data_IF_652661194226
#
_entry.id   IF_652661194226
#
_cell.length_a   1.000
_cell.length_b   1.000
_cell.length_c   1.000
_cell.angle_alpha   90.00
_cell.angle_beta   90.00
_cell.angle_gamma   90.00
#
_symmetry.space_group_name_H-M   'P 1'
#
loop_
_entity.id
_entity.type
_entity.pdbx_description
1 polymer ?
#
# COMPACT_ATOMS: atom_id res chain seq x y z
N UNK A 1 8.58 34.39 14.82
CA UNK A 1 8.85 32.84 14.69
C UNK A 1 10.14 32.65 14.23
N UNK A 2 11.27 32.64 14.78
CA UNK A 2 12.83 32.87 14.10
C UNK A 2 12.81 31.62 13.47
N UNK A 3 13.68 31.95 11.60
CA UNK A 3 13.94 31.33 10.59
C UNK A 3 14.95 30.01 10.97
N UNK A 4 15.60 29.32 12.07
CA UNK A 4 16.04 28.53 12.86
C UNK A 4 15.27 27.53 13.04
N UNK A 5 13.59 27.95 13.81
CA UNK A 5 13.05 27.10 14.06
C UNK A 5 12.19 25.58 13.68
N UNK A 6 12.33 26.20 12.05
CA UNK A 6 11.47 25.56 11.18
C UNK A 6 12.56 23.85 11.03
N UNK A 7 13.51 23.97 11.15
CA UNK A 7 14.60 22.64 11.05
C UNK A 7 14.21 21.39 12.59
N UNK A 8 13.67 22.30 13.91
CA UNK A 8 13.27 21.44 14.70
C UNK A 8 11.93 20.83 14.37
N UNK A 9 11.09 21.05 13.57
CA UNK A 9 9.48 21.09 13.25
C UNK A 9 9.89 20.08 11.64
N UNK A 10 8.20 19.81 12.02
CA UNK A 10 8.29 18.13 10.53
C UNK A 10 8.44 19.22 9.24
N UNK A 11 8.45 20.30 9.24
CA UNK A 11 8.31 21.28 7.62
C UNK A 11 9.75 20.60 7.42
N UNK A 12 10.57 20.53 7.64
CA UNK A 12 12.03 20.54 7.01
C UNK A 12 12.11 19.38 6.43
N UNK A 13 11.49 18.09 6.90
CA UNK A 13 11.36 16.56 6.25
C UNK A 13 10.26 16.99 5.20
N UNK A 14 9.31 17.44 5.59
CA UNK A 14 7.98 17.80 4.81
C UNK A 14 8.34 18.02 3.43
N UNK A 15 9.32 19.47 3.28
CA UNK A 15 9.78 20.41 2.04
C UNK A 15 10.63 19.08 0.94
N UNK A 16 11.40 18.53 2.36
CA UNK A 16 12.13 18.11 1.24
C UNK A 16 11.20 16.68 0.46
N UNK A 17 10.55 16.10 1.26
CA UNK A 17 9.79 14.79 0.60
C UNK A 17 8.78 15.78 -0.67
N UNK A 18 8.20 17.10 0.10
CA UNK A 18 7.03 17.68 -1.18
C UNK A 18 8.19 17.55 -2.65
N UNK A 19 9.71 18.16 -2.83
CA UNK A 19 10.23 18.37 -3.32
C UNK A 19 10.90 17.62 -4.46
N UNK A 20 11.26 16.67 -3.57
CA UNK A 20 11.76 15.16 -4.59
C UNK A 20 10.00 15.09 -5.05
N UNK A 21 9.00 14.42 -4.59
CA UNK A 21 7.50 14.16 -5.22
C UNK A 21 7.41 14.58 -6.26
N UNK A 22 7.81 16.10 -6.36
CA UNK A 22 7.13 17.27 -7.35
C UNK A 22 8.04 16.84 -8.54
N UNK A 23 9.40 16.56 -8.51
CA UNK A 23 10.44 16.91 -9.78
C UNK A 23 9.88 15.16 -10.29
N UNK A 24 9.66 13.77 -9.19
CA UNK A 24 9.03 12.95 -9.56
C UNK A 24 7.85 12.89 -10.20
N UNK A 25 7.13 13.15 -10.21
CA UNK A 25 6.02 13.75 -10.66
C UNK A 25 5.95 14.45 -11.71
N UNK A 26 6.99 15.36 -11.92
CA UNK A 26 7.34 16.36 -13.00
C UNK A 26 7.65 15.21 -14.05
N UNK A 27 8.74 14.37 -13.98
CA UNK A 27 9.27 13.17 -15.02
C UNK A 27 8.74 12.03 -15.04
N UNK A 28 7.44 11.81 -13.91
CA UNK A 28 6.18 10.78 -14.45
C UNK A 28 5.43 11.18 -15.72
N UNK A 29 4.96 12.65 -15.91
CA UNK A 29 4.42 13.03 -17.27
C UNK A 29 4.15 12.52 -18.82
N UNK A 30 2.62 11.88 -18.12
CA UNK A 30 2.28 11.01 -19.22
C UNK A 30 3.09 11.30 -20.84
N UNK A 31 3.30 12.27 -21.21
CA UNK A 31 3.98 13.13 -22.46
C UNK A 31 5.21 12.80 -22.55
N UNK A 32 5.73 12.32 -21.72
CA UNK A 32 7.35 12.04 -21.32
C UNK A 32 7.73 10.34 -22.14
N UNK A 33 6.49 9.80 -22.09
CA UNK A 33 6.36 8.04 -22.40
C UNK A 33 6.14 8.08 -23.59
N UNK A 34 4.94 9.29 -24.04
CA UNK A 34 4.81 8.57 -25.33
C UNK A 34 6.17 8.94 -26.39
N UNK A 35 5.76 7.56 -27.77
CA UNK A 35 7.05 8.22 -29.00
C UNK A 35 6.86 9.50 -29.41
N UNK A 36 6.14 9.81 -29.59
CA UNK A 36 5.07 10.91 -30.54
C UNK A 36 5.37 12.22 -30.45
N UNK A 37 5.66 11.98 -28.67
CA UNK A 37 5.53 14.28 -28.45
C UNK A 37 6.93 14.14 -27.57
N UNK A 38 8.02 13.36 -28.17
CA UNK A 38 9.55 13.72 -27.75
C UNK A 38 10.23 15.00 -28.63
N UNK A 39 10.40 16.15 -27.34
CA UNK A 39 10.56 17.10 -27.70
C UNK A 39 12.52 17.50 -26.94
N UNK A 40 12.75 18.04 -27.80
CA UNK A 40 14.40 18.08 -27.06
C UNK A 40 14.12 18.67 -25.39
N UNK A 41 15.20 17.40 -25.09
CA UNK A 41 16.52 16.81 -24.89
C UNK A 41 16.01 15.64 -24.30
N UNK A 42 15.34 15.40 -24.10
CA UNK A 42 14.41 13.58 -24.22
C UNK A 42 14.28 12.83 -24.71
N UNK A 43 14.45 13.17 -26.44
CA UNK A 43 14.40 11.92 -27.05
C UNK A 43 15.64 11.32 -27.40
N UNK A 44 16.89 11.70 -27.38
CA UNK A 44 17.94 11.08 -27.12
C UNK A 44 18.33 10.27 -25.90
N UNK A 45 17.92 10.99 -24.76
CA UNK A 45 18.75 10.95 -23.80
C UNK A 45 16.85 9.93 -22.76
N UNK A 46 16.36 9.53 -22.73
CA UNK A 46 15.10 9.30 -22.45
C UNK A 46 15.13 8.14 -21.24
N UNK A 47 16.20 7.37 -21.28
CA UNK A 47 16.13 6.08 -20.28
C UNK A 47 17.27 6.75 -19.46
N UNK A 48 17.99 7.90 -19.59
CA UNK A 48 18.55 8.93 -18.56
C UNK A 48 18.07 9.22 -17.70
N UNK A 49 16.70 9.88 -18.13
CA UNK A 49 16.02 10.90 -17.35
C UNK A 49 15.19 10.19 -16.69
N UNK A 50 14.24 9.01 -17.68
CA UNK A 50 13.06 8.67 -16.51
C UNK A 50 13.40 7.35 -16.16
N UNK A 51 14.54 6.31 -16.41
CA UNK A 51 15.25 5.56 -15.67
C UNK A 51 15.82 5.74 -14.39
N UNK A 52 17.45 6.08 -14.97
CA UNK A 52 18.61 6.63 -14.36
C UNK A 52 18.25 7.31 -13.25
N UNK A 53 18.26 8.67 -13.39
CA UNK A 53 17.66 9.67 -12.90
C UNK A 53 16.46 9.38 -12.30
N UNK A 54 15.29 8.90 -12.32
CA UNK A 54 14.08 8.98 -11.60
C UNK A 54 13.64 7.75 -10.66
N UNK A 55 14.71 6.77 -10.88
CA UNK A 55 14.95 5.69 -9.97
C UNK A 55 14.73 5.68 -8.59
N UNK A 56 16.57 6.72 -8.68
CA UNK A 56 17.25 7.07 -7.23
C UNK A 56 16.17 7.78 -6.66
N UNK A 57 15.56 9.37 -7.59
CA UNK A 57 14.38 9.57 -7.01
C UNK A 57 13.04 9.17 -6.13
N UNK A 58 12.65 8.50 -6.64
CA UNK A 58 11.69 7.66 -6.63
C UNK A 58 11.72 6.65 -5.03
N UNK A 59 13.56 6.11 -5.09
CA UNK A 59 13.95 5.75 -3.68
C UNK A 59 13.51 6.36 -2.68
N UNK A 60 14.21 7.96 -2.90
CA UNK A 60 14.56 8.28 -2.30
C UNK A 60 13.19 9.07 -1.76
N UNK A 61 12.38 9.54 -2.24
CA UNK A 61 11.12 9.75 -2.06
C UNK A 61 10.28 8.86 -0.99
N UNK A 62 10.36 7.21 -1.46
CA UNK A 62 9.81 6.35 -0.35
C UNK A 62 10.55 5.96 0.67
N UNK A 63 11.46 6.23 0.80
CA UNK A 63 12.24 6.37 2.26
C UNK A 63 11.68 7.18 3.16
N UNK A 64 11.77 8.92 2.08
CA UNK A 64 11.54 9.76 2.80
C UNK A 64 10.64 9.96 3.43
N UNK A 65 9.00 9.27 2.65
CA UNK A 65 7.50 9.22 3.02
C UNK A 65 7.83 8.14 4.38
N UNK A 66 8.38 7.12 3.97
CA UNK A 66 8.64 6.27 5.57
C UNK A 66 9.45 7.04 6.78
N UNK A 67 10.21 7.26 6.33
CA UNK A 67 10.80 8.66 7.60
C UNK A 67 10.12 9.56 7.96
N UNK A 68 9.50 10.34 7.11
CA UNK A 68 8.01 10.96 7.32
C UNK A 68 7.21 10.66 8.21
N UNK A 69 6.39 9.35 7.70
CA UNK A 69 5.65 8.62 8.58
C UNK A 69 5.75 8.85 10.11
N UNK A 70 6.94 7.63 10.12
CA UNK A 70 7.27 7.20 11.57
C UNK A 70 7.53 8.24 12.46
N UNK A 71 8.71 9.00 12.29
CA UNK A 71 9.01 10.20 13.30
C UNK A 71 8.31 11.69 13.06
N UNK A 72 7.69 12.12 12.46
CA UNK A 72 6.93 13.31 12.42
C UNK A 72 5.09 13.31 13.14
N UNK A 73 5.08 13.70 14.21
CA UNK A 73 3.71 13.75 14.83
C UNK A 73 2.63 14.64 14.54
N UNK A 74 2.57 15.19 13.27
CA UNK A 74 1.67 16.04 12.35
C UNK A 74 1.26 16.66 12.86
N UNK A 75 2.62 17.49 13.52
CA UNK A 75 2.11 19.01 14.12
C UNK A 75 2.74 20.22 12.93
N UNK A 76 1.43 20.64 12.70
CA UNK A 76 1.56 21.51 11.34
C UNK A 76 0.84 23.29 11.91
N UNK A 77 1.31 23.37 12.61
CA UNK A 77 0.83 24.93 13.47
C UNK A 77 1.04 26.10 12.40
N UNK A 78 0.23 26.78 12.36
CA UNK A 78 -1.07 27.30 12.71
C UNK A 78 -2.57 26.14 12.75
N UNK A 79 -2.04 25.20 11.59
CA UNK A 79 -3.26 24.70 11.02
C UNK A 79 -3.90 23.73 11.98
N UNK A 80 -4.92 23.08 12.30
CA UNK A 80 -5.46 21.86 13.23
C UNK A 80 -5.12 20.88 12.70
N UNK A 81 -4.94 19.23 13.44
CA UNK A 81 -4.68 18.36 12.69
C UNK A 81 -6.34 17.42 11.92
N UNK A 82 -5.92 17.24 10.98
CA UNK A 82 -7.37 17.00 10.27
C UNK A 82 -6.32 15.43 9.56
N UNK A 83 -6.85 13.91 10.29
CA UNK A 83 -6.62 13.17 9.55
C UNK A 83 -6.48 12.98 8.26
N UNK A 84 -5.42 12.56 7.31
CA UNK A 84 -5.24 12.57 6.03
C UNK A 84 -5.27 14.01 5.09
N UNK A 85 -5.78 14.91 5.43
CA UNK A 85 -5.80 16.11 5.01
C UNK A 85 -4.86 17.32 5.59
N UNK A 86 -3.52 16.81 7.07
CA UNK A 86 -2.44 17.16 7.38
C UNK A 86 -1.35 17.39 6.20
N UNK A 87 -0.71 17.92 6.53
CA UNK A 87 0.31 18.41 5.81
C UNK A 87 1.65 16.93 5.59
N UNK A 88 1.59 16.48 6.47
CA UNK A 88 2.25 15.35 6.85
C UNK A 88 1.46 14.68 5.81
N UNK A 89 0.21 13.62 6.22
CA UNK A 89 -0.13 12.65 5.59
C UNK A 89 -0.27 12.88 4.07
N UNK A 90 -0.79 14.44 3.67
CA UNK A 90 -0.98 14.46 2.58
C UNK A 90 0.68 14.48 1.74
N UNK A 91 1.88 14.73 2.27
CA UNK A 91 3.21 14.53 1.45
C UNK A 91 3.40 13.06 1.39
N UNK A 92 3.04 12.21 2.24
CA UNK A 92 3.11 10.62 2.29
C UNK A 92 2.64 10.21 1.40
N UNK A 93 1.07 10.72 1.26
CA UNK A 93 0.46 9.83 0.27
C UNK A 93 0.44 10.58 -1.11
N UNK A 94 0.94 11.24 -1.29
CA UNK A 94 1.04 12.20 -2.99
C UNK A 94 2.50 11.34 -3.28
N UNK A 95 3.75 11.33 -2.27
CA UNK A 95 4.53 11.04 -2.33
C UNK A 95 4.92 9.32 -2.84
N UNK A 96 4.52 8.34 -1.98
CA UNK A 96 3.61 7.14 -2.24
C UNK A 96 2.84 6.92 -3.73
N UNK A 97 1.91 7.69 -3.84
CA UNK A 97 1.46 7.97 -5.56
C UNK A 97 2.00 7.99 -6.41
N UNK A 98 3.09 8.95 -6.14
CA UNK A 98 3.81 9.35 -7.48
C UNK A 98 5.12 8.27 -7.95
N UNK A 99 5.56 7.86 -6.56
CA UNK A 99 6.38 6.49 -7.03
C UNK A 99 5.17 5.39 -7.52
N UNK A 100 4.25 5.23 -7.47
CA UNK A 100 3.65 3.92 -8.13
C UNK A 100 3.14 3.89 -9.51
N UNK A 101 2.85 5.83 -9.58
CA UNK A 101 2.68 6.40 -10.84
C UNK A 101 4.15 5.69 -11.72
N UNK A 102 5.07 6.55 -11.29
CA UNK A 102 6.19 6.39 -12.11
C UNK A 102 6.27 5.36 -12.45
N UNK A 103 6.35 3.70 -11.54
CA UNK A 103 6.52 2.41 -11.62
C UNK A 103 5.61 2.21 -12.65
N UNK A 104 4.27 1.98 -12.50
CA UNK A 104 3.14 1.85 -13.55
C UNK A 104 3.66 2.29 -14.89
N UNK A 105 3.91 3.79 -15.63
CA UNK A 105 4.54 4.43 -16.59
C UNK A 105 5.41 3.78 -17.23
N UNK A 106 6.36 3.97 -16.04
CA UNK A 106 7.76 2.61 -16.91
C UNK A 106 7.75 1.54 -17.12
N UNK A 107 7.23 0.65 -16.47
CA UNK A 107 6.52 -0.55 -16.84
C UNK A 107 5.56 -0.62 -18.21
N UNK A 108 4.47 0.02 -18.38
CA UNK A 108 3.82 0.47 -19.68
C UNK A 108 4.54 0.92 -20.79
N UNK A 109 5.74 1.69 -20.49
CA UNK A 109 6.43 2.16 -22.01
C UNK A 109 7.26 0.96 -22.26
N UNK A 110 7.71 1.68 -23.77
CA UNK A 110 8.43 0.87 -24.57
C UNK A 110 9.53 0.98 -24.60
N UNK A 111 10.00 1.40 -23.00
CA UNK A 111 11.77 1.96 -22.81
C UNK A 111 12.23 0.37 -22.23
N UNK A 112 12.90 0.73 -22.99
CA UNK A 112 14.23 -1.04 -22.26
C UNK A 112 15.11 -0.78 -20.83
N UNK A 113 14.04 -1.12 -20.32
CA UNK A 113 14.29 -1.22 -18.72
C UNK A 113 14.74 -2.53 -17.83
N UNK A 114 15.94 -2.88 -16.94
CA UNK A 114 16.03 -3.95 -16.82
C UNK A 114 14.98 -4.79 -16.14
N UNK A 115 14.71 -5.85 -16.32
CA UNK A 115 13.84 -7.33 -16.20
C UNK A 115 13.15 -6.69 -14.36
N UNK A 116 14.28 -6.62 -13.61
CA UNK A 116 14.24 -6.33 -12.20
C UNK A 116 13.09 -5.04 -12.12
N UNK A 117 12.92 -4.34 -12.69
CA UNK A 117 11.78 -3.23 -12.91
C UNK A 117 9.93 -3.71 -12.74
N UNK A 118 9.89 -4.92 -13.28
CA UNK A 118 8.78 -5.33 -13.01
C UNK A 118 8.61 -6.72 -12.26
N UNK A 119 8.96 -6.55 -11.45
CA UNK A 119 9.15 -7.24 -10.59
C UNK A 119 8.11 -7.00 -9.35
N UNK A 120 7.39 -7.93 -9.22
CA UNK A 120 5.98 -7.92 -8.54
C UNK A 120 6.55 -7.15 -6.66
N UNK A 121 7.69 -7.09 -6.37
CA UNK A 121 8.29 -6.96 -5.17
C UNK A 121 8.36 -5.07 -4.69
N UNK A 122 8.67 -4.42 -5.66
CA UNK A 122 8.59 -2.90 -5.42
C UNK A 122 6.90 -2.41 -5.55
N UNK A 123 6.36 -3.46 -5.98
CA UNK A 123 4.49 -2.85 -5.70
C UNK A 123 4.38 -3.34 -4.17
N UNK A 124 4.48 -4.37 -3.66
CA UNK A 124 4.60 -5.01 -2.60
C UNK A 124 5.64 -4.20 -1.03
N UNK A 125 6.45 -3.58 -2.27
CA UNK A 125 7.41 -2.36 -0.78
C UNK A 125 6.55 -1.00 -0.60
N UNK A 126 6.01 -1.04 -2.02
CA UNK A 126 4.74 0.63 -1.63
C UNK A 126 3.71 0.24 -0.79
N UNK A 127 3.25 -0.48 -0.98
CA UNK A 127 2.03 -1.19 0.10
C UNK A 127 2.52 -1.39 1.28
N UNK A 128 3.73 -1.85 1.51
CA UNK A 128 4.31 -2.34 3.31
C UNK A 128 3.86 -0.80 3.55
N UNK A 129 5.28 0.44 3.04
CA UNK A 129 5.29 1.89 3.49
C UNK A 129 4.05 2.29 3.23
N UNK A 130 2.72 2.52 2.69
CA UNK A 130 1.22 2.50 2.54
C UNK A 130 0.91 1.80 3.51
N UNK A 131 1.13 0.68 4.12
CA UNK A 131 0.44 -0.05 5.50
C UNK A 131 1.22 0.79 6.66
N UNK A 132 2.09 1.01 6.86
CA UNK A 132 2.76 1.47 7.59
C UNK A 132 2.31 3.03 7.83
N UNK A 133 2.09 3.91 6.58
CA UNK A 133 1.98 5.06 7.06
C UNK A 133 0.46 5.36 7.07
N UNK A 134 -0.45 4.68 6.89
CA UNK A 134 -1.81 4.60 7.69
C UNK A 134 -1.99 4.19 9.29
N UNK A 135 -0.81 3.35 9.30
CA UNK A 135 -1.47 2.70 10.75
C UNK A 135 -0.29 3.90 11.46
N UNK A 136 0.40 4.69 11.53
CA UNK A 136 1.08 5.72 11.44
C UNK A 136 0.04 7.18 12.16
N UNK A 137 -1.15 7.26 10.30
CA UNK A 137 -2.42 8.27 11.39
C UNK A 137 -3.36 7.76 12.04
N UNK A 138 -3.30 6.97 12.39
CA UNK A 138 -3.94 6.66 13.69
C UNK A 138 -3.47 6.51 14.87
N UNK A 139 -1.87 6.63 15.08
CA UNK A 139 -1.17 6.54 16.07
C UNK A 139 -1.21 8.58 16.11
N UNK A 140 -1.40 9.28 15.23
CA UNK A 140 -1.17 10.78 15.21
C UNK A 140 -2.79 10.95 15.47
N UNK A 141 -4.04 10.51 15.12
CA UNK A 141 -4.98 10.75 15.46
C UNK A 141 -4.98 9.85 17.17
N UNK A 142 -4.75 9.04 17.73
CA UNK A 142 -4.38 8.87 18.81
C UNK A 142 -3.80 10.31 20.03
N UNK A 143 -2.83 10.91 19.37
CA UNK A 143 -1.61 11.82 20.03
C UNK A 143 -2.97 12.95 20.11
N UNK A 144 -3.44 13.69 18.79
CA UNK A 144 -3.72 14.75 18.42
C UNK A 144 -5.38 14.83 19.28
N UNK A 145 -6.37 14.08 19.12
CA UNK A 145 -7.24 13.97 19.49
C UNK A 145 -7.45 13.22 20.91
N UNK A 146 -6.92 12.16 21.30
CA UNK A 146 -6.98 11.58 22.64
C UNK A 146 -5.88 11.98 23.55
N UNK A 147 -4.98 12.81 23.35
CA UNK A 147 -3.85 13.20 23.97
C UNK A 147 -2.75 11.96 24.59
N UNK A 148 -3.03 10.92 23.99
CA UNK A 148 -1.95 9.85 23.94
C UNK A 148 0.00 10.68 23.27
N UNK A 149 0.86 10.52 24.63
CA UNK A 149 1.81 11.20 24.08
C UNK A 149 2.67 10.56 22.91
N UNK A 150 3.57 10.84 22.18
CA UNK A 150 4.01 10.82 21.17
C UNK A 150 5.64 9.97 21.65
N UNK A 151 4.87 9.17 21.81
CA UNK A 151 6.56 8.24 22.83
C UNK A 151 5.91 6.60 22.28
N UNK A 152 7.00 5.90 21.94
CA UNK A 152 6.79 4.55 21.40
C UNK A 152 6.36 3.55 22.44
N UNK A 153 7.05 3.55 23.39
CA UNK A 153 6.65 2.92 24.91
C UNK A 153 4.97 2.95 25.22
N UNK A 154 4.89 4.61 25.59
CA UNK A 154 3.84 5.08 25.86
C UNK A 154 2.56 4.45 24.52
N UNK A 155 2.85 4.92 23.39
CA UNK A 155 1.42 4.39 22.31
C UNK A 155 1.47 3.00 22.56
N UNK A 156 2.96 1.79 22.30
CA UNK A 156 2.85 0.70 22.49
C UNK A 156 1.92 0.04 23.71
N UNK A 157 1.93 0.40 25.05
CA UNK A 157 0.70 0.53 26.35
C UNK A 157 -0.55 0.94 26.24
N UNK A 158 -0.76 1.94 25.52
CA UNK A 158 -2.00 1.89 24.82
C UNK A 158 -3.42 1.10 24.94
N UNK A 159 -3.80 0.99 25.89
CA UNK A 159 -5.16 0.11 25.24
C UNK A 159 -6.03 0.47 24.34
N UNK A 160 -6.37 2.21 24.17
CA UNK A 160 -7.07 2.87 23.34
C UNK A 160 -6.16 2.35 21.31
N UNK A 161 -4.60 2.74 21.56
CA UNK A 161 -3.73 2.57 19.98
C UNK A 161 -4.04 1.00 20.07
N UNK A 162 -4.31 0.49 20.44
CA UNK A 162 -4.29 -0.75 20.70
C UNK A 162 -5.71 -1.52 20.28
N UNK A 163 -6.91 -0.81 20.62
CA UNK A 163 -8.00 -1.25 20.06
C UNK A 163 -8.95 -0.85 18.62
N UNK A 164 -7.96 0.94 18.76
CA UNK A 164 -7.60 1.42 17.20
C UNK A 164 -7.28 0.40 16.19
N UNK A 165 -6.03 -0.10 16.59
CA UNK A 165 -5.51 -1.02 15.56
C UNK A 165 -6.10 -2.00 14.65
N UNK A 166 -6.77 -2.65 15.83
CA UNK A 166 -7.80 -3.94 15.64
C UNK A 166 -8.90 -3.47 14.90
N UNK A 167 -9.81 -2.10 15.12
CA UNK A 167 -10.73 -1.74 14.58
C UNK A 167 -10.10 -1.49 12.96
N UNK A 168 -9.06 -0.61 12.89
CA UNK A 168 -8.45 -0.76 11.67
C UNK A 168 -8.27 -1.05 10.69
N UNK A 169 -7.34 -2.74 11.01
CA UNK A 169 -7.43 -4.13 10.60
C UNK A 169 -8.37 -4.77 10.02
N UNK A 170 -9.13 -4.38 10.67
CA UNK A 170 -10.90 -5.11 10.97
C UNK A 170 -11.38 -4.68 9.25
N UNK A 171 -11.40 -3.03 9.32
CA UNK A 171 -12.04 -2.43 8.35
C UNK A 171 -11.11 -2.64 6.89
N UNK A 172 -10.10 -2.53 7.27
CA UNK A 172 -8.93 -2.76 6.04
C UNK A 172 -8.86 -4.08 5.20
N UNK A 173 -9.14 -5.31 6.43
CA UNK A 173 -9.29 -6.45 5.58
C UNK A 173 -10.78 -6.44 5.20
N UNK A 174 -11.34 -6.27 5.70
CA UNK A 174 -12.93 -6.49 5.00
C UNK A 174 -12.86 -5.22 3.48
N UNK A 175 -12.30 -4.39 3.33
CA UNK A 175 -11.91 -3.61 2.77
C UNK A 175 -11.25 -4.11 1.01
N UNK A 176 -10.11 -4.61 1.83
CA UNK A 176 -9.84 -5.39 0.98
C UNK A 176 -10.56 -6.98 0.33
N UNK A 177 -10.78 -7.92 0.90
CA UNK A 177 -11.92 -8.66 0.50
C UNK A 177 -13.10 -8.69 -0.43
N UNK A 178 -13.82 -7.59 0.07
CA UNK A 178 -14.91 -6.61 -0.74
C UNK A 178 -14.48 -6.06 -1.84
N UNK A 179 -13.32 -5.46 -1.71
CA UNK A 179 -12.64 -5.23 -3.03
C UNK A 179 -12.30 -6.12 -4.06
N UNK A 180 -11.67 -7.01 -3.11
CA UNK A 180 -10.91 -7.89 -4.32
C UNK A 180 -11.95 -9.31 -4.82
N UNK A 181 -13.06 -9.59 -4.06
CA UNK A 181 -14.38 -9.90 -4.48
C UNK A 181 -15.03 -9.32 -5.71
N UNK A 182 -15.48 -7.93 -5.56
CA UNK A 182 -15.65 -7.28 -6.70
C UNK A 182 -15.06 -7.40 -7.92
N UNK A 183 -13.78 -7.42 -7.74
CA UNK A 183 -12.33 -7.19 -9.21
C UNK A 183 -11.93 -9.18 -9.47
N UNK A 184 -12.68 -9.70 -8.71
CA UNK A 184 -12.15 -11.29 -9.17
C UNK A 184 -10.34 -11.76 -8.39
N UNK A 185 -10.04 -11.01 -7.72
CA UNK A 185 -8.65 -10.69 -7.50
C UNK A 185 -8.83 -11.79 -5.99
N UNK A 186 -7.99 -13.30 -6.47
CA UNK A 186 -7.91 -14.59 -5.72
C UNK A 186 -6.80 -13.24 -4.15
N UNK A 187 -5.75 -12.97 -5.25
CA UNK A 187 -4.56 -13.16 -3.82
C UNK A 187 -4.81 -11.84 -3.23
N UNK A 188 -5.43 -10.91 -3.88
CA UNK A 188 -6.02 -9.93 -2.44
C UNK A 188 -6.97 -10.19 -1.56
N UNK A 189 -7.83 -10.95 -1.94
CA UNK A 189 -8.62 -11.63 -1.26
C UNK A 189 -8.18 -12.26 0.39
N UNK A 190 -7.13 -13.16 0.00
CA UNK A 190 -5.99 -13.48 0.68
C UNK A 190 -5.08 -12.72 1.92
N UNK A 191 -4.96 -11.59 0.62
CA UNK A 191 -4.23 -11.04 1.62
C UNK A 191 -5.20 -10.15 3.21
N UNK A 192 -6.18 -9.73 2.34
CA UNK A 192 -7.24 -9.50 3.46
C UNK A 192 -7.71 -10.19 4.74
N UNK A 193 -7.63 -11.82 4.30
CA UNK A 193 -8.46 -12.99 4.75
C UNK A 193 -7.07 -12.69 5.89
N UNK A 194 -5.94 -13.18 5.21
CA UNK A 194 -4.97 -13.15 6.63
C UNK A 194 -4.50 -11.74 7.59
N UNK A 195 -4.80 -10.75 6.80
CA UNK A 195 -4.71 -9.44 7.70
C UNK A 195 -5.68 -9.82 8.70
N UNK A 196 -7.00 -10.42 8.85
CA UNK A 196 -8.35 -10.23 9.34
C UNK A 196 -8.07 -11.73 10.52
N UNK A 197 -7.57 -12.67 9.81
CA UNK A 197 -6.82 -13.68 10.89
C UNK A 197 -5.64 -13.54 11.94
N UNK A 198 -4.89 -12.31 11.42
CA UNK A 198 -4.11 -12.06 12.37
C UNK A 198 -4.27 -11.18 13.18
N UNK A 199 -5.28 -10.41 12.73
CA UNK A 199 -6.05 -9.22 13.45
C UNK A 199 -7.27 -10.22 14.82
N UNK A 200 -8.24 -11.00 14.43
CA UNK A 200 -8.44 -12.62 15.43
C UNK A 200 -7.79 -12.84 15.99
N UNK A 201 -6.30 -13.34 15.64
CA UNK A 201 -5.36 -13.21 16.76
C UNK A 201 -4.83 -12.69 17.40
N UNK A 202 -4.49 -11.46 17.49
CA UNK A 202 -4.24 -10.78 17.97
C UNK A 202 -4.78 -10.49 19.49
N UNK A 203 -6.29 -10.47 18.98
CA UNK A 203 -7.38 -10.15 20.15
C UNK A 203 -7.64 -11.22 21.15
N UNK A 204 -7.28 -12.43 20.26
CA UNK A 204 -7.28 -13.67 21.11
C UNK A 204 -6.21 -13.31 22.60
N UNK A 205 -4.85 -13.45 21.62
CA UNK A 205 -4.01 -13.42 22.65
C UNK A 205 -3.46 -11.85 23.75
N UNK A 206 -3.81 -10.85 23.75
CA UNK A 206 -3.89 -10.23 23.81
C UNK A 206 -5.09 -9.93 24.79
N UNK A 207 -6.32 -9.63 24.16
CA UNK A 207 -7.30 -9.44 25.30
C UNK A 207 -8.28 -10.27 25.98
N UNK A 208 -7.95 -11.29 25.67
CA UNK A 208 -8.79 -12.83 26.52
C UNK A 208 -7.94 -13.66 27.00
N UNK A 209 -6.74 -13.18 27.28
CA UNK A 209 -5.67 -14.13 28.15
C UNK A 209 -6.27 -13.33 29.07
N UNK A 210 -6.49 -11.93 29.57
CA UNK A 210 -6.77 -11.21 30.93
C UNK A 210 -8.52 -10.98 30.96
N UNK A 211 -9.10 -11.78 30.16
CA UNK A 211 -10.65 -11.55 30.82
C UNK A 211 -11.31 -12.70 31.33
N UNK A 212 -12.14 -12.55 31.76
CA UNK A 212 -13.13 -13.01 32.58
C UNK A 212 -13.76 -14.00 31.57
N UNK A 213 -14.91 -15.39 32.26
CA UNK A 213 -15.23 -16.19 31.35
C UNK A 213 -16.35 -16.04 30.40
N UNK A 214 -17.41 -14.64 31.16
CA UNK A 214 -18.45 -14.42 30.40
C UNK A 214 -18.18 -13.41 29.00
N UNK A 215 -16.83 -12.23 29.27
CA UNK A 215 -16.57 -11.36 28.01
C UNK A 215 -16.08 -12.59 27.03
N UNK A 216 -15.61 -13.09 27.32
CA UNK A 216 -15.12 -14.36 26.31
C UNK A 216 -16.22 -14.52 25.32
N UNK A 217 -17.40 -15.13 25.94
CA UNK A 217 -18.21 -15.29 25.16
C UNK A 217 -19.09 -14.11 24.23
N UNK A 218 -19.19 -13.48 24.71
CA UNK A 218 -19.47 -12.03 23.81
C UNK A 218 -18.41 -12.06 22.64
N UNK A 219 -17.21 -12.31 23.02
CA UNK A 219 -16.00 -11.59 22.03
C UNK A 219 -15.95 -12.72 20.62
N UNK A 220 -16.45 -13.81 21.36
CA UNK A 220 -16.47 -15.49 20.34
C UNK A 220 -17.83 -14.73 19.16
N UNK A 221 -18.74 -14.29 19.58
CA UNK A 221 -20.07 -14.40 19.21
C UNK A 221 -20.46 -13.16 18.09
N UNK A 222 -19.32 -11.92 18.58
CA UNK A 222 -18.99 -10.92 18.07
C UNK A 222 -18.10 -11.54 16.80
N UNK A 223 -17.16 -12.10 17.31
CA UNK A 223 -16.34 -12.60 15.83
C UNK A 223 -16.75 -13.68 15.05
N UNK A 224 -17.79 -14.38 15.64
CA UNK A 224 -18.77 -15.48 14.92
C UNK A 224 -19.12 -14.61 13.79
N UNK A 225 -19.91 -13.48 14.26
CA UNK A 225 -20.75 -12.78 13.50
C UNK A 225 -20.29 -11.84 12.54
N UNK A 226 -18.94 -11.29 12.66
CA UNK A 226 -18.00 -10.92 11.90
C UNK A 226 -17.60 -11.92 10.52
N UNK A 227 -17.74 -13.11 10.83
CA UNK A 227 -17.22 -13.94 10.05
C UNK A 227 -18.40 -14.85 9.22
N UNK A 228 -19.15 -14.66 9.51
CA UNK A 228 -21.13 -14.60 8.95
C UNK A 228 -21.11 -13.52 7.97
N UNK A 229 -20.50 -12.22 8.75
CA UNK A 229 -20.73 -10.87 7.58
C UNK A 229 -19.58 -11.17 6.38
N UNK A 230 -18.46 -11.41 6.84
CA UNK A 230 -17.48 -11.71 5.89
C UNK A 230 -17.75 -12.78 4.53
N UNK A 231 -18.43 -13.98 5.07
CA UNK A 231 -18.89 -14.67 4.54
C UNK A 231 -19.60 -14.55 3.49
N UNK A 232 -20.24 -13.93 3.56
CA UNK A 232 -21.44 -13.49 2.73
C UNK A 232 -21.32 -12.54 2.00
N UNK A 233 -20.93 -11.16 2.54
CA UNK A 233 -20.49 -10.44 1.90
C UNK A 233 -19.23 -10.23 0.39
N UNK A 234 -17.97 -11.46 0.93
CA UNK A 234 -16.90 -11.37 0.22
C UNK A 234 -16.56 -12.84 0.45
N UNK A 235 -17.51 -13.59 -0.40
CA UNK A 235 -17.16 -15.05 -0.79
C UNK A 235 -15.82 -15.14 -1.60
N UNK A 236 -14.78 -16.18 -1.65
CA UNK A 236 -13.65 -16.72 -2.40
C UNK A 236 -13.79 -16.57 -3.33
N UNK A 237 -13.04 -15.32 -4.51
CA UNK A 237 -13.25 -15.66 -5.94
C UNK A 237 -12.88 -17.15 -6.61
N UNK A 238 -13.44 -17.30 -7.57
CA UNK A 238 -13.50 -18.49 -8.26
C UNK A 238 -11.78 -18.80 -8.83
N UNK A 239 -11.26 -19.73 -8.76
CA UNK A 239 -9.83 -19.70 -9.19
C UNK A 239 -9.75 -19.63 -10.66
N UNK A 240 -8.79 -18.24 -11.42
CA UNK A 240 -8.78 -18.92 -12.95
C UNK A 240 -8.94 -19.70 -13.22
N UNK A 241 -9.62 -20.39 -14.06
CA UNK A 241 -9.66 -21.65 -15.04
C UNK A 241 -8.44 -21.74 -15.54
N UNK A 242 -7.78 -22.53 -15.42
CA UNK A 242 -6.90 -23.33 -16.54
C UNK A 242 -7.38 -23.35 -18.01
N UNK A 243 -6.90 -22.98 -18.81
CA UNK A 243 -7.43 -23.05 -20.38
C UNK A 243 -6.76 -24.63 -20.09
N UNK A 244 -7.85 -25.56 -20.30
CA UNK A 244 -7.38 -27.02 -21.25
C UNK A 244 -7.33 -26.95 -22.36
N UNK A 245 -5.57 -26.77 -22.48
CA UNK A 245 -6.46 -26.68 -24.36
C UNK A 245 -6.66 -28.21 -24.81
N UNK A 246 -7.78 -27.82 -25.92
CA UNK A 246 -8.52 -28.71 -26.30
C UNK A 246 -7.77 -29.89 -27.22
N UNK A 247 -7.85 -31.50 -26.37
CA UNK A 247 -7.20 -32.32 -27.07
C UNK A 247 -7.43 -32.27 -28.40
N UNK A 248 -6.60 -32.02 -29.45
CA UNK A 248 -6.55 -32.40 -30.96
C UNK A 248 -7.00 -33.84 -30.98
N UNK A 249 -8.04 -33.58 -31.57
CA UNK A 249 -8.36 -35.10 -32.28
C UNK A 249 -7.04 -35.60 -32.77
N UNK A 250 -6.86 -36.92 -32.60
CA UNK A 250 -5.76 -37.68 -32.73
C UNK A 250 -5.50 -37.70 -34.27
N UNK A 251 -5.39 -37.03 -35.17
CA UNK A 251 -4.37 -37.67 -36.92
C UNK A 251 -4.36 -38.99 -37.20
N UNK A 252 -6.05 -39.81 -37.97
CA UNK A 252 -5.42 -41.38 -38.01
C UNK A 252 -3.77 -40.65 -38.79
N UNK A 253 -3.28 -41.91 -38.75
CA UNK A 253 -1.91 -42.07 -38.99
C UNK A 253 -2.41 -42.75 -40.78
N UNK A 254 -1.57 -41.85 -41.99
CA UNK A 254 -2.41 -42.58 -42.89
C UNK A 254 -1.34 -43.78 -43.27
N UNK A 255 -2.13 -44.84 -43.52
CA UNK A 255 -1.59 -46.44 -43.99
C UNK A 255 -1.30 -46.46 -45.50
N UNK A 256 -1.03 -45.41 -46.31
CA UNK A 256 -0.52 -45.23 -47.73
C UNK A 256 1.27 -46.13 -47.50
N UNK A 257 0.83 -47.19 -47.53
CA UNK A 257 2.68 -47.54 -47.89
C UNK A 257 2.43 -49.23 -48.17
N UNK A 258 1.14 -49.52 -49.09
CA UNK A 258 1.44 -50.65 -49.29
C UNK A 258 0.63 -50.67 -50.73
N UNK A 259 1.29 -50.68 -51.89
CA UNK A 259 1.63 -51.94 -52.81
C UNK A 259 1.82 -51.25 -54.09
N UNK A 260 2.54 -52.08 -55.20
CA UNK A 260 1.68 -53.84 -55.38
C UNK A 260 2.78 -54.94 -55.24
#
# INVERSE_FOLDING_TARGET
IGRGALWQTAWASVVLLVAGTLVLLLLSRRAWFEPTQHRWPLMQFQRAYLWLAAAPIAVFVALGALVVALHSDGNATPLPYIPLLNPTDLAVGIGLAACALWLMRLRQSALQVPAVTRDPRWVYGLLAIGFIALNTVWLRIAHHFFGVAWDANVMFASFLVQAGYSILWTLLALALMVGANRRGMRSTWMLGAGLLGLTLLKLFVIDLSNRGGSERIFVFIAVGVMMLVVGYFAPLPPPRAKSIAPIAPATPANLEGAQP
#
